data_IF_778967238940
#
_entry.id   IF_778967238940
#
_cell.length_a   1.000
_cell.length_b   1.000
_cell.length_c   1.000
_cell.angle_alpha   90.00
_cell.angle_beta   90.00
_cell.angle_gamma   90.00
#
_symmetry.space_group_name_H-M   'P 1'
#
loop_
_entity.id
_entity.type
_entity.pdbx_description
1 polymer ?
#
# COMPACT_ATOMS: atom_id res chain seq x y z
N UNK A 1 -3.44 24.06 18.33
CA UNK A 1 -4.25 23.47 17.30
C UNK A 1 -4.01 22.74 16.30
N UNK A 2 -4.79 22.41 15.56
CA UNK A 2 -4.58 21.86 14.35
C UNK A 2 -5.41 22.29 12.94
N UNK A 3 -4.91 22.54 11.95
CA UNK A 3 -5.70 22.58 10.90
C UNK A 3 -5.32 21.83 9.81
N UNK A 4 -6.28 21.52 8.69
CA UNK A 4 -6.84 20.35 7.74
C UNK A 4 -5.90 21.27 6.36
N UNK A 5 -4.84 20.94 5.39
CA UNK A 5 -4.85 20.85 4.02
C UNK A 5 -5.09 20.48 3.16
N UNK A 6 -5.73 20.39 2.09
CA UNK A 6 -5.42 19.04 0.83
C UNK A 6 -4.03 19.93 0.26
N UNK A 7 -3.70 19.08 0.07
CA UNK A 7 -3.02 18.91 -0.81
C UNK A 7 -3.04 18.61 -2.06
N UNK A 8 -1.66 19.26 -3.13
CA UNK A 8 -2.13 19.82 -4.65
C UNK A 8 -2.70 18.30 -5.68
N UNK A 9 -1.56 17.74 -5.27
CA UNK A 9 -0.57 16.62 -5.71
C UNK A 9 -2.29 14.88 -5.32
N UNK A 10 -2.52 14.40 -6.48
CA UNK A 10 -3.67 13.41 -5.99
C UNK A 10 -2.74 12.26 -5.06
N UNK A 11 -3.70 11.81 -5.17
CA UNK A 11 -2.91 10.26 -4.10
C UNK A 11 -2.65 9.11 -5.10
N UNK A 12 -3.38 9.02 -6.57
CA UNK A 12 -3.39 8.44 -7.48
C UNK A 12 -4.14 7.08 -7.30
N UNK A 13 -4.22 6.40 -6.07
CA UNK A 13 -4.94 5.24 -5.14
C UNK A 13 -5.41 5.60 -4.64
N UNK A 14 -6.95 4.72 -4.16
CA UNK A 14 -7.20 5.34 -2.18
C UNK A 14 -6.14 4.74 -1.68
N UNK A 15 -5.75 5.14 -0.63
CA UNK A 15 -5.07 5.08 0.61
C UNK A 15 -5.56 4.21 1.82
N UNK A 16 -5.91 3.06 1.46
CA UNK A 16 -6.53 1.86 2.46
C UNK A 16 -5.49 2.11 3.84
N UNK A 17 -4.40 1.96 3.39
CA UNK A 17 -3.23 1.44 3.94
C UNK A 17 -2.19 2.69 3.87
N UNK A 18 -1.37 2.97 4.99
CA UNK A 18 -0.29 3.60 4.79
C UNK A 18 0.35 3.39 6.11
N UNK A 19 1.98 4.23 5.74
CA UNK A 19 2.92 4.02 7.04
C UNK A 19 3.78 4.59 6.25
N UNK A 20 4.73 5.54 7.74
CA UNK A 20 5.83 6.45 7.24
C UNK A 20 7.15 5.89 7.43
N UNK A 21 7.95 6.04 6.15
CA UNK A 21 9.14 5.26 6.15
C UNK A 21 10.29 6.10 7.07
N UNK A 22 10.96 6.07 7.50
CA UNK A 22 12.14 6.42 7.96
C UNK A 22 12.89 7.65 7.63
N UNK A 23 12.87 7.38 5.82
CA UNK A 23 13.13 8.71 5.17
C UNK A 23 12.26 9.84 4.90
N UNK A 24 10.90 9.96 5.36
CA UNK A 24 9.82 11.24 5.35
C UNK A 24 9.36 10.38 4.44
N UNK A 25 9.29 9.73 3.88
CA UNK A 25 8.20 9.69 3.10
C UNK A 25 7.39 8.27 3.78
N UNK A 26 6.18 8.30 2.99
CA UNK A 26 4.92 7.86 3.15
C UNK A 26 4.92 6.65 1.59
N UNK A 27 4.81 5.30 2.37
CA UNK A 27 4.52 4.18 1.70
C UNK A 27 2.82 3.72 2.05
N UNK A 28 1.79 4.23 1.23
CA UNK A 28 0.50 3.70 0.59
C UNK A 28 -0.15 2.88 -0.05
N UNK A 29 -1.20 2.22 0.08
CA UNK A 29 -1.64 1.35 -0.90
C UNK A 29 -3.19 1.20 -0.84
N UNK A 30 -3.89 0.90 -2.13
CA UNK A 30 -5.72 0.52 -2.04
C UNK A 30 -5.70 -1.21 -1.76
N UNK A 31 -5.24 -1.83 -2.78
CA UNK A 31 -5.17 -3.07 -3.26
C UNK A 31 -5.85 -2.91 -4.69
N UNK A 32 -6.50 -3.95 -5.35
CA UNK A 32 -7.07 -4.12 -6.36
C UNK A 32 -8.57 -4.75 -6.17
N UNK A 33 -9.31 -4.46 -7.11
CA UNK A 33 -10.62 -4.88 -7.42
C UNK A 33 -10.98 -5.43 -8.27
N UNK A 34 -9.95 -5.85 -9.45
CA UNK A 34 -10.09 -6.29 -10.87
C UNK A 34 -9.33 -7.55 -11.78
N UNK A 35 -9.34 -7.79 -12.35
CA UNK A 35 -8.19 -9.09 -12.60
C UNK A 35 -7.37 -8.36 -13.39
N UNK A 36 -7.02 -7.12 -13.81
CA UNK A 36 -5.79 -6.49 -14.32
C UNK A 36 -5.42 -5.66 -13.39
N UNK A 37 -4.55 -5.52 -12.79
CA UNK A 37 -4.00 -5.77 -11.52
C UNK A 37 -3.05 -4.02 -11.74
N UNK A 38 -3.92 -2.98 -12.17
CA UNK A 38 -2.97 -1.68 -12.58
C UNK A 38 -1.87 -1.29 -10.58
N UNK A 39 -1.16 -0.56 -10.73
CA UNK A 39 0.23 0.24 -9.25
C UNK A 39 -0.86 -0.12 -8.15
N UNK A 40 -1.03 -0.46 -7.54
CA UNK A 40 -1.64 -0.39 -6.20
C UNK A 40 -0.72 0.06 -5.09
N UNK A 41 0.61 0.48 -4.87
CA UNK A 41 1.14 1.21 -4.31
C UNK A 41 1.95 2.31 -4.62
N UNK A 42 1.87 3.43 -3.66
CA UNK A 42 2.52 4.60 -4.21
C UNK A 42 3.56 5.01 -3.05
N UNK A 43 4.61 5.85 -3.27
CA UNK A 43 5.20 6.56 -2.28
C UNK A 43 4.80 8.08 -2.43
N UNK A 44 4.58 8.86 -1.60
CA UNK A 44 4.84 9.84 -1.31
C UNK A 44 5.74 10.80 -0.36
N UNK A 45 6.55 12.06 -1.04
CA UNK A 45 7.15 12.46 -0.21
C UNK A 45 6.98 13.70 0.35
N UNK A 46 7.34 13.80 1.76
CA UNK A 46 6.59 14.55 2.39
C UNK A 46 7.55 16.06 2.53
N UNK A 47 8.47 15.77 2.21
CA UNK A 47 9.47 17.42 1.18
C UNK A 47 9.24 17.96 0.25
N UNK A 48 9.15 17.10 -0.70
CA UNK A 48 8.83 17.79 -2.10
C UNK A 48 7.41 17.73 -2.80
N UNK A 49 6.49 16.79 -1.85
CA UNK A 49 4.90 16.54 -2.60
C UNK A 49 5.15 15.20 -3.92
N UNK A 50 6.06 14.80 -3.97
CA UNK A 50 6.03 13.84 -5.60
C UNK A 50 5.86 13.05 -4.97
N UNK A 51 4.98 12.03 -5.99
CA UNK A 51 3.76 10.69 -5.74
C UNK A 51 4.72 9.82 -6.97
N UNK A 52 5.36 8.88 -6.30
CA UNK A 52 6.03 7.90 -7.36
C UNK A 52 5.43 6.23 -6.49
N UNK A 53 5.19 5.49 -7.99
CA UNK A 53 5.48 4.29 -8.09
C UNK A 53 6.78 3.65 -7.60
N UNK A 54 6.87 2.53 -6.80
CA UNK A 54 7.88 2.06 -7.04
C UNK A 54 8.10 0.90 -7.49
N UNK A 55 9.69 0.33 -7.86
CA UNK A 55 9.62 -0.58 -8.67
C UNK A 55 9.24 -1.69 -8.20
N UNK A 56 9.16 -2.87 -8.74
CA UNK A 56 8.72 -4.35 -8.61
C UNK A 56 7.64 -4.55 -7.17
N UNK A 57 6.17 -3.97 -7.99
CA UNK A 57 5.29 -4.04 -6.59
C UNK A 57 4.97 -5.66 -6.36
N UNK A 58 4.27 -5.74 -5.63
CA UNK A 58 3.95 -7.18 -5.28
C UNK A 58 3.05 -7.29 -6.40
N UNK A 59 2.68 -8.62 -6.65
CA UNK A 59 1.48 -9.44 -7.85
C UNK A 59 0.37 -10.20 -7.03
N UNK A 60 0.40 -9.88 -6.13
CA UNK A 60 -0.84 -10.52 -5.06
C UNK A 60 -1.42 -8.91 -4.37
N UNK A 61 -3.02 -8.96 -4.24
CA UNK A 61 -3.71 -7.98 -4.11
C UNK A 61 -3.22 -7.80 -2.55
N UNK A 62 -2.97 -6.52 -2.32
CA UNK A 62 -3.02 -6.27 -0.72
C UNK A 62 -3.71 -5.88 0.05
N UNK A 63 -4.96 -5.04 -0.36
CA UNK A 63 -6.13 -4.99 0.00
C UNK A 63 -6.54 -5.82 0.97
N UNK A 64 -6.95 -4.94 2.63
CA UNK A 64 -7.24 -5.69 4.15
C UNK A 64 -6.32 -6.67 4.51
N UNK A 65 -4.94 -6.03 3.82
CA UNK A 65 -2.99 -7.20 4.39
C UNK A 65 -3.00 -6.20 5.82
N UNK A 66 -2.11 -6.98 6.74
CA UNK A 66 -1.64 -6.42 7.98
C UNK A 66 -0.48 -5.77 7.34
N UNK A 67 0.41 -5.04 8.27
CA UNK A 67 1.44 -3.99 7.91
C UNK A 67 1.91 -3.76 8.91
N UNK A 68 3.22 -3.30 8.89
CA UNK A 68 4.36 -3.40 10.41
C UNK A 68 6.00 -2.29 9.65
N UNK A 69 6.16 -1.75 10.23
CA UNK A 69 7.78 -1.36 10.29
C UNK A 69 8.31 -2.19 11.09
N UNK A 70 9.37 -2.56 10.17
CA UNK A 70 10.76 -3.49 10.91
C UNK A 70 11.52 -2.62 12.36
N UNK A 71 12.46 -2.98 12.61
CA UNK A 71 13.28 -2.41 13.29
C UNK A 71 14.38 -1.70 12.18
N UNK A 72 14.45 -1.96 11.19
CA UNK A 72 15.46 -1.24 10.49
C UNK A 72 15.35 -0.61 9.62
N UNK A 73 14.00 -0.13 9.63
CA UNK A 73 13.44 0.72 8.22
C UNK A 73 12.59 0.25 7.83
N UNK A 74 12.48 -0.94 7.48
CA UNK A 74 11.97 -1.63 6.27
C UNK A 74 10.31 -1.74 6.46
N UNK A 75 9.74 -2.25 5.21
CA UNK A 75 8.12 -2.39 5.28
C UNK A 75 7.65 -4.21 5.30
N UNK A 76 7.14 -4.43 6.42
CA UNK A 76 6.40 -6.18 6.19
C UNK A 76 4.89 -6.06 5.63
N UNK A 77 4.72 -6.39 4.78
CA UNK A 77 3.00 -6.88 4.48
C UNK A 77 2.81 -8.14 4.28
N UNK A 78 2.05 -8.79 5.31
CA UNK A 78 1.30 -9.95 5.05
C UNK A 78 -0.41 -10.16 4.85
N UNK A 79 -0.75 -10.94 4.24
CA UNK A 79 -2.03 -11.31 4.07
C UNK A 79 -2.69 -10.31 2.61
N UNK A 80 -3.82 -10.24 2.53
CA UNK A 80 -4.27 -9.33 1.66
C UNK A 80 -5.27 -10.03 1.42
N UNK A 81 -6.04 -9.78 -0.07
CA UNK A 81 -7.59 -10.40 -0.49
C UNK A 81 -6.64 -11.26 -1.85
N UNK A 82 -7.42 -12.45 -1.58
CA UNK A 82 -6.92 -13.90 -2.72
C UNK A 82 -8.56 -13.88 -3.45
N UNK A 83 -9.34 -13.55 -2.59
CA UNK A 83 -10.60 -13.99 -3.38
C UNK A 83 -11.94 -13.16 -2.79
N UNK A 84 -12.53 -12.12 -3.69
CA UNK A 84 -13.76 -11.15 -3.12
C UNK A 84 -14.53 -11.90 -3.32
N UNK A 85 -15.49 -11.95 -2.44
CA UNK A 85 -16.87 -12.49 -2.33
C UNK A 85 -17.83 -11.70 -3.47
N UNK A 86 -18.77 -12.52 -4.09
CA UNK A 86 -19.73 -12.33 -5.01
C UNK A 86 -21.33 -12.19 -4.79
N UNK A 87 -21.13 -12.93 -3.30
CA UNK A 87 -22.92 -12.84 -2.81
C UNK A 87 -22.55 -13.65 -1.04
N UNK A 88 -23.82 -13.10 -0.59
CA UNK A 88 -24.09 -13.53 0.68
C UNK A 88 -23.49 -15.36 0.60
N UNK A 89 -23.59 -16.13 -0.09
CA UNK A 89 -23.03 -17.28 -0.19
C UNK A 89 -21.53 -17.82 -0.29
N UNK A 90 -20.80 -16.76 -1.10
CA UNK A 90 -19.65 -16.98 -1.43
C UNK A 90 -18.45 -16.20 -0.48
N UNK A 91 -17.78 -17.05 0.33
CA UNK A 91 -16.95 -16.61 1.44
C UNK A 91 -15.89 -15.89 0.73
N UNK A 92 -15.32 -14.32 1.22
CA UNK A 92 -14.21 -14.08 0.83
C UNK A 92 -12.66 -14.89 1.59
N UNK A 93 -11.55 -15.02 0.44
CA UNK A 93 -10.44 -15.86 0.47
C UNK A 93 -9.30 -14.56 1.30
N UNK A 94 -8.17 -14.96 1.97
CA UNK A 94 -7.37 -14.18 2.19
C UNK A 94 -6.02 -14.73 1.64
N UNK A 95 -5.02 -13.78 1.06
CA UNK A 95 -3.65 -14.88 0.66
C UNK A 95 -2.81 -14.60 1.51
N UNK A 96 -1.74 -15.89 1.54
CA UNK A 96 -0.94 -16.18 2.23
C UNK A 96 0.17 -15.67 1.92
N UNK A 97 0.58 -14.43 1.23
CA UNK A 97 1.87 -13.96 0.44
C UNK A 97 2.22 -13.03 1.74
N UNK A 98 3.67 -12.82 1.80
CA UNK A 98 4.05 -11.94 2.53
C UNK A 98 5.17 -11.18 1.58
N UNK A 99 5.57 -9.98 2.21
CA UNK A 99 6.12 -8.86 1.36
C UNK A 99 6.80 -8.18 2.50
N UNK A 100 8.14 -7.73 1.69
CA UNK A 100 8.96 -6.92 2.62
C UNK A 100 9.53 -5.58 1.36
N UNK A 101 9.48 -4.66 1.80
CA UNK A 101 9.47 -3.09 0.77
C UNK A 101 10.79 -2.82 1.74
N UNK A 102 12.04 -2.62 1.07
CA UNK A 102 13.11 -1.43 1.45
C UNK A 102 13.00 -0.64 0.76
N UNK A 103 13.25 0.27 1.43
CA UNK A 103 13.49 1.98 1.04
C UNK A 103 14.27 2.41 0.69
N UNK A 104 15.35 1.77 1.06
CA UNK A 104 17.04 1.81 0.39
C UNK A 104 17.49 1.41 -0.74
N UNK A 105 16.61 -0.01 -0.97
CA UNK A 105 16.97 -0.78 -2.17
C UNK A 105 16.63 -0.37 -3.65
N UNK A 106 17.49 -0.19 -4.50
CA UNK A 106 17.39 -0.21 -5.85
C UNK A 106 17.36 1.35 -5.94
#
# INVERSE_FOLDING_TARGET
MGFWELIAESSEVAAVHAALLPVGEVVYYSGNTGPAVPAQVRIWNSATGEVRTPPNEPDTDLFCSGHALLPDGRFFVAGGTGRYSTGPDDPWGGSKSAYIFDPTAG
#
